data_IF_170598161333
#
_entry.id   IF_170598161333
#
_cell.length_a   1.000
_cell.length_b   1.000
_cell.length_c   1.000
_cell.angle_alpha   90.00
_cell.angle_beta   90.00
_cell.angle_gamma   90.00
#
_symmetry.space_group_name_H-M   'P 1'
#
loop_
_entity.id
_entity.type
_entity.pdbx_description
1 polymer ?
#
# COMPACT_ATOMS: atom_id res chain seq x y z
N UNK A 1 -19.17 3.27 9.06
CA UNK A 1 -18.17 3.46 9.68
C UNK A 1 -18.13 5.34 9.68
N UNK A 2 -17.51 5.61 10.61
CA UNK A 2 -17.29 7.13 10.49
C UNK A 2 -15.86 7.71 9.87
N UNK A 3 -16.23 8.77 9.02
CA UNK A 3 -15.11 9.30 8.43
C UNK A 3 -13.59 9.56 9.30
N UNK A 4 -13.78 9.98 10.51
CA UNK A 4 -12.63 9.98 11.50
C UNK A 4 -12.05 8.72 11.75
N UNK A 5 -12.95 7.35 11.73
CA UNK A 5 -12.04 6.00 11.82
C UNK A 5 -11.62 5.89 10.59
N UNK A 6 -12.24 6.24 9.45
CA UNK A 6 -11.58 5.61 8.04
C UNK A 6 -10.26 6.71 8.32
N UNK A 7 -10.40 7.61 8.24
CA UNK A 7 -8.74 8.38 8.12
C UNK A 7 -7.53 7.90 9.52
N UNK A 8 -7.92 7.70 10.38
CA UNK A 8 -7.18 6.97 10.74
C UNK A 8 -6.78 5.36 10.84
N UNK A 9 -7.52 4.60 10.01
CA UNK A 9 -7.14 3.02 9.24
C UNK A 9 -6.38 3.76 8.09
N UNK A 10 -6.56 4.36 6.97
CA UNK A 10 -6.24 4.71 6.35
C UNK A 10 -4.65 5.64 6.27
N UNK A 11 -4.53 6.08 7.48
CA UNK A 11 -3.11 6.88 7.65
C UNK A 11 -2.45 5.78 8.33
N UNK A 12 -2.53 4.39 8.84
CA UNK A 12 -2.06 3.37 9.68
C UNK A 12 -1.55 2.72 8.49
N UNK A 13 -2.32 2.59 7.23
CA UNK A 13 -1.88 1.64 6.40
C UNK A 13 -0.67 2.51 5.13
N UNK A 14 -1.08 3.58 5.13
CA UNK A 14 0.00 4.15 4.30
C UNK A 14 1.30 4.54 5.30
N UNK A 15 0.93 4.28 6.99
CA UNK A 15 2.63 4.00 8.03
C UNK A 15 3.27 2.79 7.40
N UNK A 16 2.38 1.67 7.37
CA UNK A 16 3.25 0.76 6.93
C UNK A 16 4.13 0.85 5.97
N UNK A 17 3.95 1.74 4.71
CA UNK A 17 5.08 1.69 3.39
C UNK A 17 6.04 2.10 4.17
N UNK A 18 6.96 2.57 4.35
CA UNK A 18 8.37 2.40 4.61
C UNK A 18 8.86 0.72 5.10
N UNK A 19 8.11 0.61 5.88
CA UNK A 19 8.44 -1.02 6.71
C UNK A 19 8.02 -1.37 5.19
N UNK A 20 7.24 -1.81 4.65
CA UNK A 20 7.49 -3.12 3.40
C UNK A 20 8.36 -2.44 2.21
N UNK A 21 8.54 -1.29 2.42
CA UNK A 21 10.02 -1.10 1.18
C UNK A 21 11.26 -1.26 2.04
N UNK A 22 11.51 -1.07 3.50
CA UNK A 22 12.53 -2.05 4.12
C UNK A 22 12.84 -3.59 3.89
N UNK A 23 10.95 -3.96 4.30
CA UNK A 23 10.74 -5.49 3.67
C UNK A 23 11.79 -5.97 2.41
N UNK A 24 11.21 -5.07 1.40
CA UNK A 24 11.47 -5.49 -0.36
C UNK A 24 13.08 -5.06 -0.63
N UNK A 25 13.41 -4.04 0.18
CA UNK A 25 15.21 -3.71 0.54
C UNK A 25 15.84 -5.21 0.88
N UNK A 26 15.66 -5.59 1.72
CA UNK A 26 15.99 -6.71 2.88
C UNK A 26 15.60 -7.92 1.86
N UNK A 27 14.63 -8.21 1.27
CA UNK A 27 14.61 -9.34 0.17
C UNK A 27 15.63 -9.47 -0.75
N UNK A 28 15.93 -8.43 -1.25
CA UNK A 28 16.39 -7.90 -2.44
C UNK A 28 17.88 -8.68 -1.91
N UNK A 29 18.14 -8.15 -0.99
CA UNK A 29 19.99 -8.47 -0.50
C UNK A 29 20.35 -10.34 0.00
N UNK A 30 18.88 -10.54 -0.91
CA UNK A 30 19.14 -12.70 -0.50
C UNK A 30 19.89 -13.00 -1.89
N UNK A 31 20.90 -13.53 -1.70
CA UNK A 31 21.75 -14.32 -2.68
C UNK A 31 21.06 -15.41 -3.32
N UNK A 32 20.17 -16.13 -2.98
CA UNK A 32 19.62 -17.49 -3.55
C UNK A 32 18.70 -16.63 -4.47
N UNK A 33 18.86 -16.22 -5.81
CA UNK A 33 17.55 -15.71 -6.63
C UNK A 33 16.42 -16.20 -6.57
N UNK A 34 16.59 -17.64 -6.75
CA UNK A 34 14.65 -18.10 -5.93
C UNK A 34 14.70 -17.97 -4.84
N UNK A 35 14.65 -18.19 -3.68
CA UNK A 35 14.20 -17.28 -2.60
C UNK A 35 13.79 -15.62 -2.54
N UNK A 36 15.34 -14.87 -3.09
CA UNK A 36 15.05 -13.67 -3.01
C UNK A 36 13.27 -13.54 -3.92
N UNK A 37 13.29 -14.05 -5.19
CA UNK A 37 12.44 -13.61 -6.44
C UNK A 37 10.71 -14.22 -5.30
N UNK A 38 11.05 -14.97 -4.03
CA UNK A 38 9.86 -15.65 -3.69
C UNK A 38 9.42 -14.76 -2.56
N UNK A 39 9.84 -14.28 -2.24
CA UNK A 39 10.05 -13.34 -1.32
C UNK A 39 9.45 -12.01 -1.13
N UNK A 40 10.53 -11.66 -2.67
CA UNK A 40 9.92 -10.09 -3.37
C UNK A 40 8.57 -9.82 -3.74
N UNK A 41 7.92 -11.23 -4.27
CA UNK A 41 6.51 -11.55 -4.27
C UNK A 41 5.58 -11.60 -2.99
N UNK A 42 5.80 -12.28 -2.38
CA UNK A 42 5.32 -12.30 -1.12
C UNK A 42 4.85 -10.76 -0.43
N UNK A 43 6.25 -9.80 -0.32
CA UNK A 43 6.25 -8.72 -0.17
C UNK A 43 5.17 -7.67 -0.54
N UNK A 44 5.30 -7.80 -2.27
CA UNK A 44 4.26 -7.23 -3.02
C UNK A 44 2.93 -7.50 -2.98
N UNK A 45 2.10 -9.39 -2.78
CA UNK A 45 1.01 -9.44 -2.43
C UNK A 45 0.50 -9.18 -1.22
N UNK A 46 1.50 -8.66 0.06
CA UNK A 46 1.15 -8.02 1.29
C UNK A 46 0.29 -6.57 0.57
N UNK A 47 1.46 -6.02 0.07
CA UNK A 47 1.28 -4.23 -0.45
C UNK A 47 -0.16 -4.34 -1.26
N UNK A 48 0.22 -5.38 -1.65
CA UNK A 48 -1.59 -5.32 -3.10
C UNK A 48 -2.68 -5.58 -2.17
N UNK A 49 -2.60 -6.34 -1.07
CA UNK A 49 -3.60 -6.91 -0.15
C UNK A 49 -4.16 -5.36 0.36
N UNK A 50 -2.90 -4.72 1.31
CA UNK A 50 -3.45 -3.72 1.75
C UNK A 50 -3.91 -2.34 0.81
N UNK A 51 -3.72 -2.49 -0.04
CA UNK A 51 -4.23 -1.22 -1.17
C UNK A 51 -5.68 -2.12 -1.36
N UNK A 52 -6.04 -2.97 -1.79
CA UNK A 52 -6.97 -3.54 -2.68
C UNK A 52 -7.93 -3.76 -1.81
N UNK A 53 -7.62 -4.56 -1.09
CA UNK A 53 -8.71 -4.73 -0.04
C UNK A 53 -9.05 -4.12 1.33
N UNK A 54 -8.27 -2.25 1.85
CA UNK A 54 -8.16 -1.74 2.82
C UNK A 54 -8.23 -0.31 2.15
N UNK A 55 -7.26 0.24 0.87
CA UNK A 55 -7.01 2.04 1.14
C UNK A 55 -8.13 1.65 -0.22
N UNK A 56 -8.55 1.27 -1.10
CA UNK A 56 -9.25 1.40 -2.66
C UNK A 56 -10.64 1.82 -1.65
N UNK A 57 -11.11 0.38 -0.69
CA UNK A 57 -12.63 0.74 -0.79
C UNK A 57 -12.62 2.18 0.24
N UNK A 58 -11.44 2.50 1.26
CA UNK A 58 -11.74 3.94 2.12
C UNK A 58 -12.20 4.86 1.14
N UNK A 59 -10.86 4.85 0.49
CA UNK A 59 -11.08 5.87 -0.72
C UNK A 59 -12.11 6.08 -1.78
N UNK A 60 -12.80 4.91 -2.22
CA UNK A 60 -14.11 4.78 -3.13
C UNK A 60 -14.89 5.52 -1.90
N UNK A 61 -15.08 5.03 -0.70
CA UNK A 61 -16.31 5.53 0.35
C UNK A 61 -15.97 7.27 0.80
N UNK A 62 -14.95 7.49 1.10
CA UNK A 62 -14.43 8.74 1.55
C UNK A 62 -13.17 9.40 0.50
N UNK A 63 -13.35 10.02 -0.73
CA UNK A 63 -12.88 10.77 -1.25
C UNK A 63 -11.92 11.81 -1.04
N UNK A 64 -12.35 12.32 0.31
CA UNK A 64 -11.46 13.30 1.19
C UNK A 64 -10.37 12.79 1.74
N UNK A 65 -9.63 11.70 1.92
CA UNK A 65 -9.21 11.10 2.36
C UNK A 65 -7.31 11.20 1.19
N UNK A 66 -7.69 10.70 0.49
CA UNK A 66 -7.05 11.25 -0.76
C UNK A 66 -6.40 12.80 -0.87
N UNK A 67 -5.05 12.77 -0.36
CA UNK A 67 -4.23 14.20 -0.76
C UNK A 67 -4.58 14.56 -1.62
N UNK A 68 -4.75 15.89 -2.08
CA UNK A 68 -4.93 16.56 -3.21
C UNK A 68 -3.41 16.16 -4.07
N UNK A 69 -2.54 16.13 -3.76
CA UNK A 69 -1.04 15.77 -4.53
C UNK A 69 -0.99 14.87 -4.57
N UNK A 70 -1.64 13.49 -4.40
CA UNK A 70 -1.61 12.35 -4.69
C UNK A 70 -2.61 11.59 -5.46
N UNK A 71 -3.91 12.33 -5.51
CA UNK A 71 -5.01 11.84 -6.43
C UNK A 71 -4.12 11.65 -8.09
N UNK A 72 -3.91 10.48 -8.71
CA UNK A 72 -4.34 10.03 -9.79
C UNK A 72 -4.90 11.14 -10.90
N UNK A 73 -4.06 12.34 -11.47
CA UNK A 73 -4.80 13.12 -12.28
C UNK A 73 -6.00 11.64 -13.02
N UNK A 74 -7.28 12.65 -13.17
CA UNK A 74 -8.31 12.15 -13.75
C UNK A 74 -8.08 11.59 -15.60
N UNK A 75 -6.45 11.45 -16.17
CA UNK A 75 -6.32 11.46 -17.36
C UNK A 75 -5.80 10.41 -17.82
N UNK A 76 -6.94 9.58 -17.50
CA UNK A 76 -6.65 8.12 -18.31
C UNK A 76 -7.70 8.18 -19.95
N UNK A 77 -6.88 8.99 -20.57
CA UNK A 77 -7.24 9.20 -22.05
C UNK A 77 -7.30 7.85 -22.71
#
# INVERSE_FOLDING_TARGET
MREETARVIYARVIALDPLINELFESADAVEDETLRSQFKKAVGEVMGTLYFEIMLPLEKRYPALIPETERPSTKLR
#
